data_IF_188370563878
#
_entry.id   IF_188370563878
#
_cell.length_a   1.000
_cell.length_b   1.000
_cell.length_c   1.000
_cell.angle_alpha   90.00
_cell.angle_beta   90.00
_cell.angle_gamma   90.00
#
_symmetry.space_group_name_H-M   'P 1'
#
loop_
_entity.id
_entity.type
_entity.pdbx_description
1 polymer ?
#
# COMPACT_ATOMS: atom_id res chain seq x y z
N UNK A 1 21.35 4.72 -1.53
CA UNK A 1 20.05 4.66 -1.08
C UNK A 1 18.85 3.10 -1.68
N UNK A 2 18.32 2.45 -0.63
CA UNK A 2 17.39 1.43 -1.12
C UNK A 2 15.84 1.97 -1.83
N UNK A 3 15.44 2.26 -2.60
CA UNK A 3 14.15 2.95 -2.92
C UNK A 3 13.32 2.42 -2.64
N UNK A 4 11.87 2.61 -1.49
CA UNK A 4 11.11 1.83 -1.21
C UNK A 4 9.77 2.68 -1.93
N UNK A 5 8.49 1.78 -2.43
CA UNK A 5 7.51 2.76 -2.75
C UNK A 5 6.65 2.15 -1.55
N UNK A 6 6.09 3.37 -1.53
CA UNK A 6 4.74 3.20 -0.48
C UNK A 6 3.58 2.90 -1.54
N UNK A 7 3.09 2.03 -1.03
CA UNK A 7 1.83 1.58 -1.35
C UNK A 7 0.63 2.24 -0.92
N UNK A 8 -0.14 2.87 -1.60
CA UNK A 8 -1.49 3.59 -0.98
C UNK A 8 -2.79 2.81 -0.94
N UNK A 9 -4.08 2.82 -0.10
CA UNK A 9 -4.59 2.31 0.06
C UNK A 9 -5.88 1.97 -0.66
N UNK A 10 -6.20 2.84 -1.56
CA UNK A 10 -6.80 2.29 -2.65
C UNK A 10 -6.17 1.78 -3.72
N UNK A 11 -4.86 1.58 -3.94
CA UNK A 11 -4.13 0.52 -4.39
C UNK A 11 -4.65 -0.80 -3.99
N UNK A 12 -3.94 -1.32 -2.89
CA UNK A 12 -4.94 -2.30 -2.17
C UNK A 12 -6.01 -2.39 -2.01
N UNK A 13 -6.96 -1.34 -1.95
CA UNK A 13 -8.56 -1.57 -2.25
C UNK A 13 -9.02 -2.19 -3.78
N UNK A 14 -8.07 -1.88 -4.24
CA UNK A 14 -8.89 -2.39 -5.91
C UNK A 14 -8.20 -3.72 -5.91
N UNK A 15 -7.15 -3.93 -5.46
CA UNK A 15 -6.76 -5.52 -5.52
C UNK A 15 -7.22 -6.60 -4.69
N UNK A 16 -7.32 -6.56 -3.49
CA UNK A 16 -7.88 -7.13 -2.70
C UNK A 16 -9.45 -7.21 -2.31
N UNK A 17 -10.26 -6.16 -3.02
CA UNK A 17 -11.69 -6.20 -3.07
C UNK A 17 -11.94 -6.38 -4.24
N UNK A 18 -13.27 -6.89 -4.27
CA UNK A 18 -14.15 -6.70 -5.41
C UNK A 18 -13.22 -6.36 -6.97
N UNK A 19 -13.83 -7.19 -8.50
CA UNK A 19 -13.16 -6.58 -9.37
C UNK A 19 -13.68 -5.52 -9.16
N UNK A 20 -12.84 -4.54 -10.01
CA UNK A 20 -12.92 -2.81 -10.38
C UNK A 20 -12.48 -2.95 -11.39
N UNK A 21 -12.67 -1.67 -12.34
CA UNK A 21 -11.80 -0.90 -13.47
C UNK A 21 -10.40 -0.83 -12.70
N UNK A 22 -10.32 -0.16 -12.02
CA UNK A 22 -8.65 -0.29 -11.60
C UNK A 22 -8.01 -1.39 -11.08
N UNK A 23 -8.16 -2.55 -10.82
CA UNK A 23 -7.64 -3.62 -10.69
C UNK A 23 -6.75 -4.20 -11.26
N UNK A 24 -6.73 -4.35 -12.46
CA UNK A 24 -5.60 -4.46 -13.49
C UNK A 24 -4.80 -3.34 -13.28
N UNK A 25 -5.04 -1.82 -13.67
CA UNK A 25 -4.03 -1.33 -13.84
C UNK A 25 -2.70 -1.36 -11.78
N UNK A 26 -3.98 -1.06 -10.82
CA UNK A 26 -3.32 -1.62 -9.90
C UNK A 26 -2.27 -2.01 -9.22
N UNK A 27 -2.65 -3.61 -9.91
CA UNK A 27 -1.86 -5.11 -9.73
C UNK A 27 -0.51 -4.71 -10.55
N UNK A 28 -0.50 -3.98 -11.89
CA UNK A 28 0.40 -4.04 -12.64
C UNK A 28 1.53 -2.82 -11.84
N UNK A 29 0.88 -2.15 -11.24
CA UNK A 29 1.62 -0.57 -10.86
C UNK A 29 2.44 -1.17 -10.03
N UNK A 30 2.01 -2.22 -8.36
CA UNK A 30 2.51 -3.09 -7.51
C UNK A 30 3.74 -3.81 -8.55
N UNK A 31 3.38 -4.92 -9.74
CA UNK A 31 4.40 -5.70 -9.56
C UNK A 31 5.61 -4.80 -10.51
N UNK A 32 5.26 -3.36 -10.87
CA UNK A 32 6.25 -2.72 -11.07
C UNK A 32 7.14 -1.91 -10.17
N UNK A 33 6.78 -1.38 -9.35
CA UNK A 33 7.10 -1.12 -8.31
C UNK A 33 8.34 -2.07 -7.24
N UNK A 34 7.79 -3.17 -7.61
CA UNK A 34 8.47 -4.22 -7.14
C UNK A 34 9.75 -4.81 -7.71
N UNK A 35 9.31 -4.43 -8.84
CA UNK A 35 10.95 -5.05 -9.88
C UNK A 35 11.97 -3.70 -9.38
N UNK A 36 11.40 -2.23 -9.29
CA UNK A 36 12.33 -0.91 -8.78
C UNK A 36 12.27 -1.16 -7.49
N UNK A 37 12.16 -1.66 -6.63
CA UNK A 37 12.11 -1.94 -5.26
C UNK A 37 11.64 -2.33 -3.68
N UNK A 38 11.83 -2.05 -2.59
CA UNK A 38 10.82 -2.71 -1.94
C UNK A 38 9.97 -1.83 -2.02
N UNK A 39 8.67 -2.62 -1.58
CA UNK A 39 7.20 -2.44 -1.25
C UNK A 39 6.93 -2.24 0.27
N UNK A 40 6.60 -0.88 0.62
CA UNK A 40 6.12 -0.22 1.92
C UNK A 40 4.69 -0.03 2.62
N UNK A 41 4.85 -0.37 3.78
CA UNK A 41 2.98 0.28 3.88
C UNK A 41 3.08 1.00 5.12
N UNK A 42 2.77 2.14 5.26
CA UNK A 42 2.61 2.88 6.88
C UNK A 42 1.92 2.84 7.63
N UNK A 43 1.91 3.45 8.90
CA UNK A 43 0.68 4.00 10.07
C UNK A 43 -0.31 4.33 9.29
N UNK A 44 -0.67 5.24 8.50
CA UNK A 44 -1.79 5.69 7.70
C UNK A 44 -2.29 4.54 6.89
N UNK A 45 -2.08 4.02 5.87
CA UNK A 45 -2.45 3.09 5.28
C UNK A 45 -2.95 1.85 6.35
N UNK A 46 -2.39 1.82 7.35
CA UNK A 46 -2.86 0.45 7.95
C UNK A 46 -3.66 0.84 8.83
N UNK A 47 -4.15 2.26 9.72
CA UNK A 47 -5.22 2.81 9.82
C UNK A 47 -6.46 2.52 8.82
N UNK A 48 -6.19 3.32 7.68
CA UNK A 48 -7.38 2.84 6.67
C UNK A 48 -7.65 1.63 6.21
N UNK A 49 -6.94 0.71 6.24
CA UNK A 49 -7.30 -0.65 6.15
C UNK A 49 -7.89 -1.07 7.34
N UNK A 50 -7.61 -1.11 8.71
CA UNK A 50 -8.20 -1.19 9.60
C UNK A 50 -10.08 -1.57 9.42
N UNK A 51 -10.24 -1.13 9.25
CA UNK A 51 -12.00 -1.08 9.34
C UNK A 51 -12.48 -1.82 8.11
N UNK A 52 -11.23 -2.23 7.11
CA UNK A 52 -11.92 -3.19 5.88
C UNK A 52 -11.56 -4.62 5.91
N UNK A 53 -10.74 -5.06 6.97
CA UNK A 53 -10.30 -6.20 7.51
C UNK A 53 -10.64 -7.06 8.43
N UNK A 54 -11.36 -8.07 8.76
CA UNK A 54 -11.84 -8.51 10.11
C UNK A 54 -10.80 -8.62 11.26
N UNK A 55 -9.22 -8.78 11.08
CA UNK A 55 -8.77 -8.57 12.04
C UNK A 55 -7.51 -8.45 11.75
N UNK A 56 -6.57 -7.66 12.89
CA UNK A 56 -5.02 -6.98 12.60
C UNK A 56 -4.51 -8.35 12.12
N UNK A 57 -4.55 -9.68 12.61
CA UNK A 57 -3.54 -10.98 12.10
C UNK A 57 -3.74 -10.68 10.76
N UNK A 58 -5.29 -10.60 10.27
CA UNK A 58 -5.60 -10.64 8.67
C UNK A 58 -4.77 -10.17 7.61
N UNK A 59 -4.94 -8.72 8.27
CA UNK A 59 -4.37 -7.43 7.76
C UNK A 59 -2.89 -7.58 7.54
N UNK A 60 -1.94 -8.00 8.85
CA UNK A 60 -0.39 -9.07 8.80
C UNK A 60 -0.22 -9.78 7.34
N UNK A 61 -0.79 -10.85 7.22
CA UNK A 61 -0.70 -11.70 6.42
C UNK A 61 -1.34 -11.12 5.11
N UNK A 62 -2.07 -10.27 4.88
CA UNK A 62 -2.08 -9.86 3.36
C UNK A 62 -1.24 -8.63 3.00
N UNK A 63 -0.24 -8.21 4.09
CA UNK A 63 0.65 -7.40 3.90
C UNK A 63 2.05 -8.21 3.50
N UNK A 64 2.12 -9.48 4.16
CA UNK A 64 3.39 -10.05 4.05
C UNK A 64 3.53 -11.47 3.27
N UNK A 65 2.19 -11.51 2.65
CA UNK A 65 1.55 -12.04 0.75
C UNK A 65 2.09 -11.09 0.00
N UNK A 66 2.13 -10.52 -0.01
CA UNK A 66 2.83 -9.28 -1.15
C UNK A 66 4.38 -8.75 -0.88
N UNK A 67 4.72 -9.22 0.02
CA UNK A 67 5.96 -9.37 0.46
C UNK A 67 6.88 -7.17 0.74
N UNK A 68 5.64 -7.03 1.94
CA UNK A 68 5.46 -5.56 1.97
C UNK A 68 6.11 -4.62 2.92
N UNK A 69 7.17 -4.35 3.57
CA UNK A 69 7.91 -3.99 4.95
C UNK A 69 6.86 -3.15 5.71
N UNK A 70 6.57 -2.74 6.38
CA UNK A 70 6.02 -1.91 7.32
C UNK A 70 7.12 -0.66 7.70
N UNK A 71 6.55 0.34 7.31
CA UNK A 71 7.90 1.72 7.54
C UNK A 71 7.04 2.93 8.39
N UNK A 72 7.89 3.66 9.31
CA UNK A 72 7.37 4.92 9.70
C UNK A 72 7.33 6.05 8.40
N UNK A 73 6.12 6.92 8.18
CA UNK A 73 6.28 8.05 7.22
C UNK A 73 6.78 9.24 7.91
N UNK A 74 8.07 10.16 7.34
CA UNK A 74 7.73 11.61 8.01
C UNK A 74 6.74 12.17 7.93
N UNK A 75 7.05 13.59 7.97
CA UNK A 75 6.12 14.44 8.36
C UNK A 75 6.29 15.13 6.69
N UNK A 76 7.16 15.03 6.53
CA UNK A 76 7.63 15.89 5.10
C UNK A 76 7.02 14.64 3.48
N UNK A 77 7.24 13.72 3.75
CA UNK A 77 6.69 12.54 3.40
C UNK A 77 5.34 12.50 3.40
N UNK A 78 4.74 12.55 4.14
CA UNK A 78 2.84 12.98 4.77
C UNK A 78 2.83 13.72 3.86
N UNK A 79 3.13 14.73 3.64
CA UNK A 79 2.43 16.30 3.25
C UNK A 79 3.18 16.56 1.27
N UNK A 80 3.97 15.79 1.19
CA UNK A 80 4.13 15.20 -0.52
C UNK A 80 3.22 14.39 -0.92
N UNK A 81 2.60 13.41 0.12
CA UNK A 81 1.80 12.47 -0.44
C UNK A 81 0.43 12.92 -0.79
N UNK A 82 -0.21 14.05 0.32
CA UNK A 82 -1.46 14.57 0.14
C UNK A 82 -1.22 15.72 -1.10
N UNK A 83 -0.49 16.37 -0.99
CA UNK A 83 -0.43 17.10 -2.82
C UNK A 83 -0.25 16.27 -3.93
N UNK A 84 0.42 15.56 -3.89
CA UNK A 84 0.32 14.47 -5.11
C UNK A 84 -1.03 14.01 -5.45
N UNK A 85 -1.81 13.39 -4.59
CA UNK A 85 -3.05 12.84 -5.11
C UNK A 85 -4.14 13.69 -5.07
N UNK A 86 -3.90 15.63 -4.76
CA UNK A 86 -4.85 16.61 -4.62
C UNK A 86 -4.70 17.07 -6.04
#
# INVERSE_FOLDING_TARGET
>A
MKISTLIDTNVLIDVWGPAGPMKGWSASAIASCRRDGALVVNTIVWSELAPLIATETALRKAVDMLGMDRELVSWDAAFLAGVTHS
#
